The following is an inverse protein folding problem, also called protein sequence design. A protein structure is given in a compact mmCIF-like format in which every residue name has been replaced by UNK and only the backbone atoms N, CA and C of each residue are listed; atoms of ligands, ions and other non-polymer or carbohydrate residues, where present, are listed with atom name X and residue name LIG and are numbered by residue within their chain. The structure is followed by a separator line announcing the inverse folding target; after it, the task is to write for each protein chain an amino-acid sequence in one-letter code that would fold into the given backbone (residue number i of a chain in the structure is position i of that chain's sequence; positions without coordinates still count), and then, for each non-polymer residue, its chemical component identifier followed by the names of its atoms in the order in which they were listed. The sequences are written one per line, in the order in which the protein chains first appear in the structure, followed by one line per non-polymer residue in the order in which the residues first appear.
data_IF_206305660411
#
_entry.id   IF_206305660411
#
_cell.length_a   1.000
_cell.length_b   1.000
_cell.length_c   1.000
_cell.angle_alpha   90.00
_cell.angle_beta   90.00
_cell.angle_gamma   90.00
#
_symmetry.space_group_name_H-M   'P 1'
#
loop_
_entity.id
_entity.type
_entity.pdbx_description
1 polymer ?
#
# COMPACT_ATOMS: atom_id res chain seq x y z
N UNK A 1 4.36 12.65 22.75
CA UNK A 1 4.20 13.48 21.47
C UNK A 1 4.43 12.70 20.22
N UNK A 2 3.21 12.06 19.67
CA UNK A 2 3.50 11.08 18.64
C UNK A 2 3.39 11.73 17.56
N UNK A 3 4.47 11.48 16.39
CA UNK A 3 4.57 12.10 15.20
C UNK A 3 2.98 11.91 14.71
N UNK A 4 2.67 13.11 14.17
CA UNK A 4 0.64 12.83 13.08
C UNK A 4 1.68 11.99 11.62
N UNK A 5 1.47 10.60 11.79
CA UNK A 5 1.90 10.29 9.73
C UNK A 5 0.39 10.64 9.18
N UNK A 6 1.00 11.39 8.23
CA UNK A 6 0.13 11.55 7.09
C UNK A 6 -0.08 10.69 5.61
N UNK A 7 0.68 9.99 5.85
CA UNK A 7 0.69 8.66 5.20
C UNK A 7 0.47 7.49 5.88
N UNK A 8 0.10 6.36 5.22
CA UNK A 8 0.56 5.00 5.54
C UNK A 8 0.83 4.02 4.04
N UNK A 9 1.89 3.48 4.17
CA UNK A 9 2.89 2.97 3.07
C UNK A 9 2.45 1.25 3.10
N UNK A 10 2.18 0.46 2.08
CA UNK A 10 2.14 -0.90 1.92
C UNK A 10 2.83 -1.57 0.82
N UNK A 11 3.26 -2.52 1.15
CA UNK A 11 3.88 -2.74 -0.52
C UNK A 11 3.01 -4.09 -1.14
N UNK A 12 2.80 -3.72 -2.49
CA UNK A 12 2.54 -4.12 -3.48
C UNK A 12 3.29 -5.65 -4.04
N UNK A 13 2.78 -6.61 -3.65
CA UNK A 13 3.72 -7.55 -4.61
C UNK A 13 2.53 -9.25 -4.70
N UNK A 14 3.25 -10.31 -5.31
CA UNK A 14 2.02 -11.39 -5.28
C UNK A 14 1.42 -11.79 -4.47
N UNK A 15 1.34 -11.89 -3.68
CA UNK A 15 0.93 -11.92 -2.24
C UNK A 15 0.22 -11.32 -1.73
N UNK A 16 0.03 -9.52 -1.58
CA UNK A 16 -0.54 -9.15 -1.54
C UNK A 16 -1.53 -7.83 -2.50
N UNK A 17 -1.17 -7.95 -3.50
CA UNK A 17 -2.10 -7.16 -4.72
C UNK A 17 -3.60 -7.17 -4.39
N UNK A 18 -4.33 -8.22 -4.16
CA UNK A 18 -5.80 -8.52 -4.30
C UNK A 18 -6.48 -7.65 -2.86
N UNK A 19 -5.43 -7.89 -2.35
CA UNK A 19 -6.12 -6.35 -0.98
C UNK A 19 -5.89 -4.89 -1.45
N UNK A 20 -5.29 -4.46 -2.35
CA UNK A 20 -5.29 -3.43 -2.86
C UNK A 20 -5.64 -3.32 -3.93
N UNK A 21 -5.61 -4.34 -5.15
CA UNK A 21 -5.95 -3.79 -6.50
C UNK A 21 -7.16 -4.39 -6.82
N UNK A 22 -8.19 -3.55 -7.90
CA UNK A 22 -9.06 -4.45 -8.68
C UNK A 22 -8.43 -5.27 -9.83
N UNK A 23 -9.23 -6.34 -9.38
CA UNK A 23 -9.46 -7.30 -10.87
C UNK A 23 -10.50 -8.03 -10.96
N UNK A 24 -10.41 -8.38 -12.27
CA UNK A 24 -11.39 -9.27 -13.08
C UNK A 24 -11.44 -10.51 -12.17
N UNK A 25 -12.75 -11.21 -12.50
CA UNK A 25 -13.18 -12.10 -12.17
C UNK A 25 -12.25 -13.66 -12.22
N UNK A 26 -11.36 -13.11 -13.45
CA UNK A 26 -10.29 -14.50 -13.92
C UNK A 26 -9.44 -14.42 -12.76
N UNK A 27 -9.09 -13.65 -12.26
CA UNK A 27 -7.99 -13.02 -11.43
C UNK A 27 -6.74 -11.96 -11.95
N UNK A 28 -7.41 -11.34 -13.41
CA UNK A 28 -6.29 -10.45 -13.98
C UNK A 28 -6.52 -9.09 -13.53
N UNK A 29 -5.52 -8.04 -13.51
CA UNK A 29 -5.43 -6.73 -13.42
C UNK A 29 -6.39 -5.84 -14.09
N UNK A 30 -7.16 -5.36 -13.55
CA UNK A 30 -7.65 -3.89 -14.09
C UNK A 30 -6.84 -2.71 -14.49
N UNK A 31 -6.42 -2.33 -15.46
CA UNK A 31 -5.67 -1.28 -16.02
C UNK A 31 -6.74 -0.31 -15.46
N UNK A 32 -6.04 1.33 -15.09
CA UNK A 32 -6.49 2.48 -15.36
C UNK A 32 -6.65 3.24 -16.88
N UNK A 33 -7.60 3.65 -16.82
CA UNK A 33 -8.07 4.15 -18.42
C UNK A 33 -7.03 5.00 -18.99
N UNK A 34 -6.59 5.60 -18.27
CA UNK A 34 -5.27 6.17 -19.34
C UNK A 34 -4.07 5.77 -18.98
N UNK A 35 -4.20 4.50 -19.06
CA UNK A 35 -2.69 3.55 -19.28
C UNK A 35 -2.65 3.40 -20.95
N UNK A 36 -1.54 3.65 -21.35
CA UNK A 36 -1.31 3.40 -22.73
C UNK A 36 -1.58 2.62 -23.62
N UNK A 37 -2.45 1.99 -24.35
CA UNK A 37 -2.66 0.73 -25.41
C UNK A 37 -1.43 0.46 -25.68
N UNK A 38 -1.52 -1.01 -26.27
CA UNK A 38 -0.39 -2.30 -26.59
C UNK A 38 1.03 -1.90 -25.59
N UNK A 39 1.06 -1.48 -24.51
CA UNK A 39 2.25 -1.27 -23.69
C UNK A 39 2.25 -2.63 -22.80
N UNK A 40 3.29 -2.89 -22.69
CA UNK A 40 3.48 -4.07 -21.65
C UNK A 40 3.56 -3.73 -20.09
N UNK A 41 2.78 -4.78 -19.26
CA UNK A 41 2.91 -3.70 -17.92
C UNK A 41 2.75 -5.32 -17.05
N UNK A 42 3.34 -5.60 -15.67
CA UNK A 42 3.47 -6.16 -14.86
C UNK A 42 3.33 -5.91 -13.46
N UNK A 43 3.58 -6.23 -12.34
CA UNK A 43 3.20 -5.53 -11.04
C UNK A 43 4.28 -4.93 -10.80
N UNK A 44 5.45 -4.94 -10.95
CA UNK A 44 7.10 -4.14 -10.51
C UNK A 44 7.35 -3.57 -11.73
N UNK A 45 6.19 -3.68 -12.86
CA UNK A 45 7.07 -2.64 -14.16
C UNK A 45 7.21 -1.32 -13.10
N UNK A 46 8.13 -0.59 -13.75
CA UNK A 46 8.06 1.00 -13.22
C UNK A 46 7.20 1.93 -14.36
N UNK A 47 7.77 1.72 -15.45
CA UNK A 47 6.72 2.89 -16.44
C UNK A 47 7.34 4.22 -16.28
N UNK A 48 8.20 4.74 -15.81
CA UNK A 48 8.53 6.07 -15.22
C UNK A 48 7.77 6.73 -14.04
N UNK A 49 7.27 5.72 -12.79
CA UNK A 49 6.82 6.18 -11.81
C UNK A 49 4.92 5.98 -12.31
N UNK A 50 5.01 5.43 -13.37
CA UNK A 50 3.60 5.94 -13.45
C UNK A 50 2.28 3.86 -13.19
N UNK A 51 1.88 3.65 -12.53
CA UNK A 51 1.60 2.62 -11.70
C UNK A 51 0.61 2.19 -12.65
N UNK A 52 0.20 0.91 -13.10
CA UNK A 52 -0.93 0.82 -14.33
C UNK A 52 -2.18 0.29 -13.69
N UNK A 53 -2.29 0.05 -12.67
CA UNK A 53 -3.53 -0.46 -11.73
C UNK A 53 -4.49 0.21 -11.11
N UNK A 54 -5.71 -0.32 -11.27
CA UNK A 54 -6.63 0.58 -9.96
C UNK A 54 -6.67 0.17 -8.65
N UNK A 55 -6.63 1.41 -7.78
CA UNK A 55 -6.57 1.06 -6.56
C UNK A 55 -8.19 0.36 -6.18
N UNK A 56 -8.41 -0.58 -5.28
CA UNK A 56 -9.92 -0.01 -4.38
C UNK A 56 -9.67 1.00 -3.31
N UNK A 57 -10.64 1.38 -3.56
CA UNK A 57 -10.64 2.51 -2.71
C UNK A 57 -11.63 2.25 -1.23
N UNK A 58 -10.90 2.70 0.09
CA UNK A 58 -11.07 2.25 1.35
C UNK A 58 -11.39 3.78 1.84
N UNK A 59 -12.52 3.87 2.39
CA UNK A 59 -12.64 5.38 3.08
C UNK A 59 -12.15 5.50 3.96
N UNK A 60 -11.70 4.32 4.84
CA UNK A 60 -11.07 4.18 6.66
C UNK A 60 -10.20 3.26 6.04
N UNK A 61 -9.40 3.18 7.46
CA UNK A 61 -8.36 2.19 7.48
C UNK A 61 -7.96 2.21 8.44
N UNK A 62 -8.27 1.16 9.65
CA UNK A 62 -7.57 0.60 11.00
C UNK A 62 -6.61 0.65 11.16
N UNK A 63 -5.99 1.39 12.03
CA UNK A 63 -3.87 1.31 11.88
C UNK A 63 -3.45 1.15 13.37
N UNK A 64 -3.14 -0.14 13.26
CA UNK A 64 -2.60 -0.90 14.94
C UNK A 64 -1.28 -0.42 15.00
N UNK A 65 -0.68 0.26 16.50
CA UNK A 65 0.39 0.24 16.72
C UNK A 65 1.10 -0.88 17.53
N UNK A 66 2.09 -2.13 17.16
CA UNK A 66 2.55 -2.68 17.57
C UNK A 66 2.16 -4.06 17.49
N UNK A 67 2.48 -5.34 18.25
CA UNK A 67 2.17 -6.64 17.94
C UNK A 67 1.63 -7.21 18.84
N UNK A 68 1.21 -6.82 20.37
CA UNK A 68 0.37 -7.08 20.91
C UNK A 68 -0.89 -7.26 21.06
N UNK A 69 -1.64 -8.23 21.48
CA UNK A 69 -3.20 -8.36 21.80
C UNK A 69 -4.23 -7.13 22.07
N UNK A 70 -3.40 -6.58 23.18
CA UNK A 70 -3.83 -4.94 23.33
C UNK A 70 -3.38 -4.31 22.47
N UNK A 71 -3.20 -4.20 21.56
CA UNK A 71 -2.65 -3.11 21.06
C UNK A 71 -3.09 -1.91 20.49
N UNK A 72 -2.99 -0.73 20.77
CA UNK A 72 -3.22 0.81 20.55
C UNK A 72 -3.71 0.53 18.69
N UNK A 73 -5.11 0.79 18.65
CA UNK A 73 -5.52 1.11 17.02
C UNK A 73 -6.26 2.67 17.11
N UNK A 74 -6.64 2.82 15.67
CA UNK A 74 -7.22 3.70 15.44
C UNK A 74 -7.97 3.78 13.87
N UNK A 75 -9.34 4.24 13.87
CA UNK A 75 -9.64 4.05 12.64
C UNK A 75 -9.27 5.43 12.09
N UNK A 76 -8.71 5.79 10.85
CA UNK A 76 -8.69 6.97 10.22
C UNK A 76 -9.53 7.12 8.82
N UNK A 77 -9.41 7.98 8.58
CA UNK A 77 -9.95 8.01 7.33
C UNK A 77 -8.87 8.55 6.42
N UNK A 78 -9.48 7.84 5.03
CA UNK A 78 -8.67 7.96 3.87
C UNK A 78 -8.88 9.28 2.97
N UNK A 79 -8.57 10.47 2.69
CA UNK A 79 -8.22 11.31 2.05
C UNK A 79 -7.90 10.86 0.58
N UNK A 80 -6.97 10.21 0.18
CA UNK A 80 -6.82 9.70 -1.44
C UNK A 80 -5.70 8.16 -1.06
N UNK A 81 -5.43 7.93 -2.41
CA UNK A 81 -4.63 6.92 -2.63
C UNK A 81 -3.50 7.32 -3.92
N UNK A 82 -2.42 7.20 -3.77
CA UNK A 82 -1.34 7.11 -4.92
C UNK A 82 -0.32 5.85 -4.59
N UNK A 83 0.27 5.73 -5.76
CA UNK A 83 1.61 4.43 -6.00
C UNK A 83 2.62 5.52 -6.13
N UNK A 84 3.84 4.78 -5.23
CA UNK A 84 4.93 5.28 -5.18
C UNK A 84 6.05 4.05 -5.37
N UNK A 85 6.81 4.00 -5.86
CA UNK A 85 8.05 2.87 -5.81
C UNK A 85 8.76 3.16 -4.47
N UNK A 86 8.65 2.40 -3.67
CA UNK A 86 9.95 1.84 -2.31
C UNK A 86 11.13 2.49 -2.87
N UNK A 87 11.18 2.92 -1.41
CA UNK A 87 12.93 3.85 -1.32
C UNK A 87 13.59 2.64 -0.71
N UNK A 88 15.19 2.31 -1.07
CA UNK A 88 15.96 1.99 0.06
C UNK A 88 16.30 2.64 0.87
N UNK A 89 17.38 2.30 1.67
CA UNK A 89 17.90 2.90 3.23
C UNK A 89 18.65 4.19 2.96
N UNK A 90 18.81 4.63 1.61
CA UNK A 90 19.58 5.47 1.01
C UNK A 90 18.75 6.28 0.41
N UNK A 91 17.49 6.31 0.45
CA UNK A 91 16.43 6.84 -0.27
C UNK A 91 16.21 7.21 -1.74
N UNK A 92 17.26 5.75 -2.43
CA UNK A 92 16.93 5.98 -3.52
C UNK A 92 15.76 4.93 -4.17
N UNK A 93 15.31 5.23 -5.26
CA UNK A 93 13.99 4.11 -5.72
C UNK A 93 14.58 2.68 -5.78
N UNK A 94 14.24 1.87 -5.45
CA UNK A 94 14.21 0.26 -5.25
C UNK A 94 13.90 0.07 -6.77
N UNK A 95 14.66 0.41 -7.83
CA UNK A 95 14.58 -0.19 -8.98
C UNK A 95 15.61 -1.32 -9.14
N UNK A 96 15.00 -2.75 -9.91
CA UNK A 96 15.53 -3.52 -10.36
C UNK A 96 15.52 -4.22 -11.69
N UNK A 97 16.18 -4.65 -12.52
CA UNK A 97 16.29 -5.46 -13.42
C UNK A 97 16.45 -7.00 -13.63
N UNK A 98 16.07 -7.81 -14.36
CA UNK A 98 16.81 -9.30 -14.70
C UNK A 98 17.25 -9.30 -15.72
N UNK A 99 18.35 -10.48 -15.71
CA UNK A 99 19.11 -10.65 -16.68
C UNK A 99 18.99 -11.99 -17.53
N UNK A 100 19.55 -12.30 -18.61
CA UNK A 100 19.14 -13.26 -19.52
C UNK A 100 18.57 -14.58 -18.85
N UNK A 101 19.73 -15.13 -17.69
CA UNK A 101 19.11 -15.67 -16.82
C UNK A 101 18.18 -16.02 -15.37
N UNK A 102 17.60 -14.91 -15.78
CA UNK A 102 16.58 -14.61 -14.84
C UNK A 102 17.08 -13.79 -13.03
N UNK A 103 18.21 -13.68 -13.19
CA UNK A 103 18.89 -13.12 -12.20
C UNK A 103 18.54 -11.80 -11.66
N UNK A 104 17.95 -11.66 -10.79
CA UNK A 104 17.66 -10.50 -10.29
C UNK A 104 18.26 -9.84 -9.37
N UNK A 105 18.97 -7.87 -10.10
CA UNK A 105 19.99 -7.31 -9.61
C UNK A 105 19.42 -5.97 -9.62
N UNK A 106 19.44 -5.21 -8.06
CA UNK A 106 18.77 -3.90 -8.08
C UNK A 106 19.54 -2.91 -8.54
N UNK A 107 19.32 -2.12 -9.50
CA UNK A 107 19.93 -0.93 -10.72
C UNK A 107 19.21 0.57 -10.06
N UNK A 108 20.02 1.11 -10.79
CA UNK A 108 18.62 2.78 -10.91
C UNK A 108 18.14 3.06 -12.15
N UNK A 109 18.84 2.27 -12.99
CA UNK A 109 18.13 2.01 -14.52
C UNK A 109 17.34 1.13 -14.56
N UNK A 110 16.84 0.42 -13.29
CA UNK A 110 15.94 -0.94 -13.79
C UNK A 110 14.54 -0.79 -14.99
N UNK A 111 14.13 -1.98 -15.25
CA UNK A 111 12.96 -1.16 -15.75
C UNK A 111 11.26 -1.40 -14.96
N UNK A 112 12.25 -2.54 -13.44
CA UNK A 112 11.13 -2.62 -12.58
C UNK A 112 11.09 -2.09 -11.50
N UNK A 113 10.30 -2.07 -10.92
CA UNK A 113 10.64 -1.22 -9.28
C UNK A 113 9.62 -1.97 -8.02
N UNK A 114 10.25 -1.82 -6.87
CA UNK A 114 9.49 -2.25 -5.75
C UNK A 114 8.18 -1.39 -5.59
N UNK A 115 6.73 -1.68 -5.54
CA UNK A 115 5.52 -0.80 -5.32
C UNK A 115 5.03 -0.51 -4.37
N UNK A 116 4.63 0.81 -3.84
CA UNK A 116 3.88 0.96 -2.74
C UNK A 116 2.91 1.56 -3.20
N UNK A 117 1.58 1.32 -2.17
CA UNK A 117 0.66 2.03 -2.17
C UNK A 117 0.24 2.29 -1.15
N UNK A 118 0.46 3.68 -1.41
CA UNK A 118 0.41 5.11 -0.18
C UNK A 118 -1.10 5.57 0.47
N UNK A 119 -1.70 5.17 1.20
CA UNK A 119 -3.10 5.97 1.95
C UNK A 119 -2.15 7.31 2.30
N UNK A 120 -3.17 8.67 1.97
CA UNK A 120 -3.04 9.73 2.54
C UNK A 120 -3.97 10.09 3.34
N UNK A 121 -3.83 10.03 5.16
CA UNK A 121 -4.40 10.18 6.33
C UNK A 121 -4.75 11.34 6.41
N UNK A 122 -5.95 11.02 6.79
CA UNK A 122 -6.75 12.43 7.31
C UNK A 122 -6.97 12.27 8.97
N UNK A 123 -8.19 12.20 9.37
CA UNK A 123 -8.57 12.52 10.46
C UNK A 123 -8.49 11.18 11.27
N UNK A 124 -8.14 11.36 12.63
CA UNK A 124 -8.59 9.86 13.54
C UNK A 124 -10.34 9.90 14.07
N UNK A 125 -10.95 8.76 13.51
CA UNK A 125 -12.47 9.18 13.33
C UNK A 125 -12.86 7.99 15.03
N UNK A 126 -11.74 6.82 15.02
CA UNK A 126 -11.70 6.48 16.38
C UNK A 126 -10.45 5.74 16.69
N UNK A 127 -9.91 6.59 18.25
CA UNK A 127 -8.92 5.62 18.78
C UNK A 127 -9.34 4.77 20.25
N UNK A 128 -8.56 4.00 20.29
CA UNK A 128 -9.01 2.73 21.31
C UNK A 128 -7.17 2.53 22.07
N UNK A 129 -7.32 3.35 22.88
CA UNK A 129 -5.92 3.29 24.13
C UNK A 129 -6.10 1.74 24.18
N UNK A 130 -4.71 1.42 25.09
CA UNK A 130 -4.42 0.13 25.49
C UNK A 130 -4.82 0.25 26.85
N UNK A 131 -6.00 -1.04 26.97
CA UNK A 131 -6.21 -1.71 28.34
C UNK A 131 -7.89 -0.85 28.41
N UNK A 132 -8.43 -0.27 27.78
CA UNK A 132 -9.76 0.10 27.69
C UNK A 132 -10.73 -1.65 27.83
N UNK A 133 -11.10 -1.62 29.32
CA UNK A 133 -11.91 -2.56 29.70
C UNK A 133 -13.79 -2.36 29.13
N UNK A 134 -14.16 -3.32 28.08
CA UNK A 134 -15.62 -2.75 27.57
C UNK A 134 -15.88 -1.97 29.15
N UNK A 135 -16.92 -1.04 29.58
CA UNK A 135 -17.77 -0.77 30.66
C UNK A 135 -18.65 -2.16 30.50
N UNK A 136 -19.46 -2.73 31.28
CA UNK A 136 -20.11 -3.68 31.61
C UNK A 136 -21.62 -2.69 31.76
N UNK A 137 -22.24 -2.22 30.35
CA UNK A 137 -23.82 -2.36 30.49
C UNK A 137 -24.20 -3.42 31.67
N UNK A 138 -24.81 -3.07 32.65
CA UNK A 138 -25.56 -4.22 33.30
C UNK A 138 -26.73 -3.34 33.12
N UNK A 139 -27.65 -4.59 32.36
CA UNK A 139 -28.96 -3.67 32.37
C UNK A 139 -30.09 -4.46 33.53
N UNK A 140 -30.74 -3.53 34.02
CA UNK A 140 -32.12 -2.99 34.94
C UNK A 140 -32.67 -3.91 34.64
#
# INVERSE_FOLDING_TARGET
MGGTKDKKYREVKDTTYKKYLWTVDNGDFMLREDFPENTDFSLDFYNNGFFPFIPKSYKYLNIAVGYAKDREWAIVEVMGISFEPAKDKNGNLARFSEDENGEVYANSQGEFAIWNIVYHLGKVIEHHAKGETKSNYSED
#
